data_IF_204706670524
#
_entry.id   IF_204706670524
#
_cell.length_a   1.000
_cell.length_b   1.000
_cell.length_c   1.000
_cell.angle_alpha   90.00
_cell.angle_beta   90.00
_cell.angle_gamma   90.00
#
_symmetry.space_group_name_H-M   'P 1'
#
loop_
_entity.id
_entity.type
_entity.pdbx_description
1 polymer ?
#
# COMPACT_ATOMS: atom_id res chain seq x y z
N UNK A 1 10.20 -4.81 -21.50
CA UNK A 1 9.24 -4.87 -20.62
C UNK A 1 7.83 -4.58 -20.15
N UNK A 2 7.13 -3.56 -20.47
CA UNK A 2 5.97 -3.07 -20.57
C UNK A 2 4.96 -4.03 -22.04
N UNK A 3 6.29 -3.29 -22.94
CA UNK A 3 5.85 -4.05 -24.16
C UNK A 3 4.99 -5.64 -24.44
N UNK A 4 5.92 -6.26 -23.60
CA UNK A 4 5.91 -7.96 -23.46
C UNK A 4 5.09 -8.03 -22.67
N UNK A 5 4.31 -7.30 -21.68
CA UNK A 5 3.54 -7.45 -20.49
C UNK A 5 2.32 -7.30 -21.73
N UNK A 6 1.94 -6.06 -22.82
CA UNK A 6 0.60 -5.81 -23.05
C UNK A 6 0.33 -6.47 -24.08
N UNK A 7 1.37 -7.47 -24.75
CA UNK A 7 1.58 -8.04 -26.17
C UNK A 7 0.68 -9.03 -25.63
N UNK A 8 0.81 -10.23 -24.23
CA UNK A 8 0.07 -10.82 -23.65
C UNK A 8 -1.23 -10.70 -23.22
N UNK A 9 -1.47 -9.72 -22.47
CA UNK A 9 -3.03 -9.13 -22.16
C UNK A 9 -4.04 -7.87 -23.02
N UNK A 10 -3.19 -7.15 -23.89
CA UNK A 10 -3.90 -6.07 -24.59
C UNK A 10 -3.65 -6.58 -26.15
N UNK A 11 -4.91 -7.01 -26.74
CA UNK A 11 -5.23 -7.30 -28.09
C UNK A 11 -4.44 -5.45 -28.77
N UNK A 12 -4.04 -5.28 -29.88
CA UNK A 12 -3.62 -4.36 -30.57
C UNK A 12 -3.17 -3.15 -29.83
N UNK A 13 -2.32 -3.59 -28.62
CA UNK A 13 -1.41 -2.95 -27.82
C UNK A 13 -1.03 -1.36 -28.53
N UNK A 14 -0.86 -1.27 -29.74
CA UNK A 14 -0.14 -0.54 -30.25
C UNK A 14 -1.21 1.17 -30.96
N UNK A 15 -2.73 0.58 -30.83
CA UNK A 15 -3.40 1.55 -31.45
C UNK A 15 -3.77 2.29 -30.01
N UNK A 16 -3.35 3.11 -29.16
CA UNK A 16 -3.82 4.33 -27.91
C UNK A 16 -4.93 5.29 -28.16
N UNK A 17 -4.84 4.97 -29.44
CA UNK A 17 -6.22 6.25 -30.06
C UNK A 17 -7.89 5.48 -29.95
N UNK A 18 -7.52 4.22 -29.79
CA UNK A 18 -9.12 3.63 -29.89
C UNK A 18 -9.25 3.24 -28.01
N UNK A 19 -10.25 4.02 -27.66
CA UNK A 19 -11.12 3.86 -26.56
C UNK A 19 -11.14 2.73 -25.59
N UNK A 20 -11.31 1.53 -26.47
CA UNK A 20 -11.36 0.06 -26.17
C UNK A 20 -10.01 -0.53 -25.57
N UNK A 21 -9.09 0.38 -26.47
CA UNK A 21 -7.39 -0.50 -26.21
C UNK A 21 -7.34 0.05 -24.74
N UNK A 22 -7.38 2.04 -24.61
CA UNK A 22 -7.21 2.65 -23.33
C UNK A 22 -7.89 1.96 -21.95
N UNK A 23 -8.92 1.58 -22.61
CA UNK A 23 -9.75 1.08 -21.06
C UNK A 23 -8.85 -0.53 -20.60
N UNK A 24 -8.44 -1.21 -21.69
CA UNK A 24 -8.17 -2.54 -21.30
C UNK A 24 -6.65 -1.83 -20.90
N UNK A 25 -5.72 -1.05 -20.91
CA UNK A 25 -4.55 -0.37 -20.31
C UNK A 25 -4.99 -0.13 -18.55
N UNK A 26 -5.78 0.30 -18.11
CA UNK A 26 -6.56 0.86 -17.25
C UNK A 26 -7.02 -0.50 -16.89
N UNK A 27 -7.52 -1.47 -17.22
CA UNK A 27 -7.94 -2.62 -16.25
C UNK A 27 -6.83 -3.49 -15.94
N UNK A 28 -5.73 -3.64 -16.89
CA UNK A 28 -4.40 -4.51 -16.83
C UNK A 28 -3.70 -4.09 -15.83
N UNK A 29 -3.77 -2.13 -15.42
CA UNK A 29 -2.99 -1.64 -14.65
C UNK A 29 -3.59 -1.82 -13.31
N UNK A 30 -4.84 -1.59 -13.38
CA UNK A 30 -5.39 -1.86 -11.63
C UNK A 30 -5.92 -3.53 -10.93
N UNK A 31 -6.04 -4.28 -12.22
CA UNK A 31 -5.86 -5.52 -12.13
C UNK A 31 -4.50 -6.12 -11.61
N UNK A 32 -3.34 -5.71 -12.19
CA UNK A 32 -2.13 -6.22 -11.67
C UNK A 32 -1.93 -5.77 -10.06
N UNK A 33 -2.28 -3.92 -10.36
CA UNK A 33 -2.54 -3.41 -8.67
C UNK A 33 -2.75 -4.22 -7.76
N UNK A 34 -4.11 -4.24 -7.83
CA UNK A 34 -5.12 -5.31 -7.20
C UNK A 34 -4.40 -6.36 -6.60
N UNK A 35 -3.48 -7.46 -7.77
CA UNK A 35 -2.99 -8.72 -7.11
C UNK A 35 -1.92 -8.22 -6.12
N UNK A 36 -0.94 -7.27 -7.33
CA UNK A 36 0.73 -7.40 -6.02
C UNK A 36 0.09 -6.72 -4.57
N UNK A 37 -1.04 -5.51 -4.55
CA UNK A 37 -1.18 -4.93 -3.13
C UNK A 37 -1.50 -5.75 -2.27
N UNK A 38 -2.90 -7.06 -2.59
CA UNK A 38 -3.10 -7.79 -1.60
C UNK A 38 -2.23 -8.76 -1.26
N UNK A 39 -0.95 -9.16 -2.39
CA UNK A 39 -0.33 -10.18 -1.94
C UNK A 39 1.12 -9.46 -0.66
N UNK A 40 1.14 -8.43 -1.23
CA UNK A 40 1.87 -7.80 -0.05
C UNK A 40 1.51 -7.26 0.84
N UNK A 41 0.56 -7.16 0.93
CA UNK A 41 -0.32 -7.30 2.54
C UNK A 41 -0.33 -7.84 3.33
N UNK A 42 -0.91 -9.28 2.39
CA UNK A 42 -1.16 -10.32 2.96
C UNK A 42 0.47 -10.97 4.01
N UNK A 43 1.49 -10.60 2.93
CA UNK A 43 2.97 -11.08 3.39
C UNK A 43 3.53 -10.21 4.64
N UNK A 44 2.95 -9.00 4.28
CA UNK A 44 3.67 -7.80 5.25
C UNK A 44 2.87 -8.05 6.54
N UNK A 45 1.20 -8.01 6.85
CA UNK A 45 0.79 -8.23 8.09
C UNK A 45 1.14 -9.69 8.52
N UNK A 46 1.20 -10.89 7.86
CA UNK A 46 1.86 -12.21 8.78
C UNK A 46 3.11 -11.70 9.67
N UNK A 47 4.36 -11.01 8.37
CA UNK A 47 5.27 -10.81 9.07
C UNK A 47 5.58 -9.77 10.48
N UNK A 48 4.59 -9.11 10.19
CA UNK A 48 4.41 -7.84 11.44
C UNK A 48 4.08 -8.50 12.25
N UNK A 49 3.10 -9.23 12.24
CA UNK A 49 2.36 -9.91 13.42
C UNK A 49 3.48 -10.67 14.59
N UNK A 50 3.47 -11.90 13.64
CA UNK A 50 5.11 -12.83 13.70
C UNK A 50 6.39 -12.35 14.62
N UNK A 51 6.97 -11.34 14.23
CA UNK A 51 7.85 -10.38 14.49
C UNK A 51 7.30 -9.35 15.49
N UNK A 52 6.23 -9.12 15.91
CA UNK A 52 5.20 -8.19 16.85
C UNK A 52 6.19 -6.69 16.67
N UNK A 53 6.27 -6.32 14.84
CA UNK A 53 6.56 -5.08 14.71
C UNK A 53 5.48 -4.15 13.91
N UNK A 54 5.07 -3.45 14.76
CA UNK A 54 3.73 -2.51 14.33
C UNK A 54 4.40 -1.82 13.08
N UNK A 55 5.26 -1.33 13.19
CA UNK A 55 5.61 -0.58 11.42
C UNK A 55 5.72 -1.35 10.52
N UNK A 56 5.87 -2.67 10.11
CA UNK A 56 5.15 -3.30 9.30
C UNK A 56 4.39 -3.94 9.08
N UNK A 57 3.31 -3.71 10.27
CA UNK A 57 1.62 -3.80 9.93
C UNK A 57 1.21 -2.47 9.88
N UNK A 58 1.77 -1.13 10.52
CA UNK A 58 0.99 -0.11 9.32
C UNK A 58 1.12 0.08 8.40
N UNK A 59 2.29 -0.31 7.55
CA UNK A 59 3.26 -0.09 6.23
C UNK A 59 2.39 -1.54 4.93
N UNK A 60 1.92 -2.38 6.01
CA UNK A 60 0.81 -3.20 5.24
C UNK A 60 -0.56 -3.44 4.93
N UNK A 61 -1.52 -1.96 6.35
CA UNK A 61 -2.26 -1.40 6.24
C UNK A 61 -2.31 -0.12 4.98
N UNK A 62 -1.09 0.30 4.62
CA UNK A 62 -0.66 0.97 3.26
C UNK A 62 -1.31 0.41 1.92
N UNK A 63 -0.70 -0.78 2.10
CA UNK A 63 -1.22 -1.66 0.41
C UNK A 63 -2.12 -2.10 0.74
N UNK A 64 -3.21 -2.30 1.91
CA UNK A 64 -4.50 -2.96 2.11
C UNK A 64 -5.29 -0.80 1.06
N UNK A 65 -4.91 -0.09 1.36
CA UNK A 65 -5.39 0.87 0.68
C UNK A 65 -5.21 1.31 -0.45
N UNK A 66 -4.15 0.84 -0.94
CA UNK A 66 -4.00 0.43 -2.70
C UNK A 66 -4.80 -0.52 -3.30
N UNK A 67 -4.74 -1.51 -2.24
CA UNK A 67 -5.62 -2.80 -2.73
C UNK A 67 -7.24 -1.99 -3.00
N UNK A 68 -7.82 -1.57 -2.12
CA UNK A 68 -9.05 -0.70 -2.06
C UNK A 68 -9.16 0.22 -3.36
N UNK A 69 -8.36 0.98 -3.61
CA UNK A 69 -8.10 2.06 -4.34
C UNK A 69 -8.29 1.43 -6.08
N UNK A 70 -7.22 0.21 -6.12
CA UNK A 70 -7.43 -0.72 -7.70
C UNK A 70 -8.42 -1.06 -7.72
N UNK A 71 -9.29 -1.75 -6.95
CA UNK A 71 -10.37 -2.17 -6.74
C UNK A 71 -11.62 -1.39 -7.12
N UNK A 72 -12.01 -0.19 -6.54
CA UNK A 72 -12.37 0.83 -7.54
C UNK A 72 -12.55 1.48 -8.69
N UNK A 73 -10.64 1.65 -8.84
CA UNK A 73 -10.96 1.75 -10.26
C UNK A 73 -11.37 1.07 -11.55
N UNK A 74 -11.47 -0.69 -10.36
CA UNK A 74 -11.92 -1.61 -11.68
C UNK A 74 -13.30 -1.82 -11.50
N UNK A 75 -14.09 -1.25 -10.47
CA UNK A 75 -15.41 -1.40 -10.22
C UNK A 75 -15.92 -0.25 -11.07
N UNK A 76 -15.47 1.37 -10.35
CA UNK A 76 -15.67 2.63 -11.71
C UNK A 76 -16.09 2.16 -12.89
N UNK A 77 -14.89 1.44 -13.48
CA UNK A 77 -15.09 1.35 -15.03
C UNK A 77 -15.96 0.52 -15.36
N UNK A 78 -16.85 -0.52 -14.89
CA UNK A 78 -18.11 -1.51 -15.58
C UNK A 78 -18.84 -0.89 -14.70
N UNK A 79 -19.02 0.18 -13.84
CA UNK A 79 -20.34 0.60 -13.30
C UNK A 79 -20.52 2.08 -13.41
N UNK A 80 -19.54 2.51 -14.49
CA UNK A 80 -19.82 3.88 -15.40
C UNK A 80 -20.25 3.05 -16.41
N UNK A 81 -20.61 2.50 -16.48
CA UNK A 81 -20.88 1.75 -18.05
C UNK A 81 -22.25 1.47 -18.38
N UNK A 82 -22.93 1.09 -16.85
CA UNK A 82 -24.24 1.03 -16.65
C UNK A 82 -25.16 2.32 -16.71
N UNK A 83 -26.05 1.99 -17.73
CA UNK A 83 -26.95 3.20 -17.95
C UNK A 83 -27.98 3.16 -16.52
N UNK A 84 -28.75 3.96 -16.44
CA UNK A 84 -29.61 4.26 -15.30
C UNK A 84 -30.70 3.30 -15.47
N UNK A 85 -31.24 2.42 -15.04
CA UNK A 85 -32.42 1.19 -14.82
C UNK A 85 -33.51 1.62 -13.70
N UNK A 86 -35.10 0.88 -14.29
CA UNK A 86 -36.13 1.70 -13.41
C UNK A 86 -35.92 1.79 -11.13
N UNK A 87 -34.86 1.32 -11.22
CA UNK A 87 -34.73 0.94 -9.74
C UNK A 87 -33.75 2.13 -9.84
N UNK A 88 -33.04 2.83 -10.27
CA UNK A 88 -32.05 3.59 -10.14
C UNK A 88 -31.61 4.76 -11.19
N UNK A 89 -32.77 5.47 -11.32
CA UNK A 89 -32.82 6.85 -11.92
C UNK A 89 -31.90 7.72 -12.35
N UNK A 90 -31.29 7.61 -11.59
CA UNK A 90 -29.35 8.80 -11.93
C UNK A 90 -28.56 8.24 -11.89
N UNK A 91 -28.51 6.67 -11.63
CA UNK A 91 -27.45 5.55 -12.24
C UNK A 91 -27.04 5.12 -11.41
N UNK A 92 -25.64 4.43 -11.12
CA UNK A 92 -24.82 3.83 -10.39
C UNK A 92 -23.40 4.57 -9.82
N UNK A 93 -23.21 5.95 -10.89
CA UNK A 93 -22.26 6.90 -10.42
C UNK A 93 -22.04 7.06 -9.11
N UNK A 94 -22.63 7.01 -8.25
CA UNK A 94 -22.67 7.53 -6.49
C UNK A 94 -22.04 6.45 -6.00
N UNK A 95 -22.27 5.09 -6.19
CA UNK A 95 -21.79 4.03 -5.53
C UNK A 95 -20.36 4.03 -5.05
N UNK A 96 -19.51 4.82 -6.38
CA UNK A 96 -17.91 4.46 -6.24
C UNK A 96 -17.83 6.11 -5.08
N UNK A 97 -18.54 6.78 -5.23
CA UNK A 97 -18.18 7.72 -3.58
C UNK A 97 -18.55 6.88 -2.30
N UNK A 98 -19.50 6.10 -2.55
CA UNK A 98 -19.86 5.84 -1.28
C UNK A 98 -18.70 4.81 -0.88
N UNK A 99 -18.27 3.63 -1.40
CA UNK A 99 -17.29 2.77 -1.40
C UNK A 99 -15.87 3.57 -1.12
N UNK A 100 -15.80 4.24 -1.57
CA UNK A 100 -14.28 5.37 -1.57
C UNK A 100 -14.58 5.97 -0.23
N UNK A 101 -15.47 6.40 0.52
CA UNK A 101 -15.60 6.78 1.85
C UNK A 101 -15.77 5.84 2.85
N UNK A 102 -16.39 4.70 2.27
CA UNK A 102 -16.25 3.29 3.41
C UNK A 102 -14.53 3.11 3.43
N UNK A 103 -14.06 2.55 2.01
CA UNK A 103 -12.29 2.25 2.37
C UNK A 103 -11.51 3.56 3.12
N UNK A 104 -11.74 4.64 2.57
CA UNK A 104 -11.56 6.03 3.17
C UNK A 104 -11.72 5.85 5.03
N UNK A 105 -12.44 5.78 5.65
CA UNK A 105 -12.91 5.45 7.00
C UNK A 105 -12.28 4.27 7.68
N UNK A 106 -12.26 3.03 7.05
CA UNK A 106 -11.43 1.70 7.36
C UNK A 106 -9.81 2.39 7.74
N UNK A 107 -9.64 3.16 6.50
CA UNK A 107 -8.04 3.45 6.22
C UNK A 107 -8.00 4.42 7.69
N UNK A 108 -8.49 5.18 8.13
CA UNK A 108 -8.38 5.89 9.19
C UNK A 108 -8.24 5.34 10.02
N UNK A 109 -9.11 4.65 10.63
CA UNK A 109 -9.51 4.16 11.69
C UNK A 109 -8.23 3.10 12.22
N UNK A 110 -8.00 2.19 11.55
CA UNK A 110 -6.69 1.35 10.99
C UNK A 110 -5.33 2.18 11.58
N UNK A 111 -5.60 3.27 10.77
CA UNK A 111 -4.36 4.18 11.04
C UNK A 111 -4.11 4.32 12.85
N UNK A 112 -5.47 5.23 13.06
CA UNK A 112 -5.76 5.99 14.33
C UNK A 112 -5.54 4.46 15.41
N UNK A 113 -5.55 3.06 15.29
CA UNK A 113 -5.23 2.50 15.97
C UNK A 113 -3.52 1.70 16.52
N UNK A 114 -2.86 2.06 14.79
CA UNK A 114 -1.26 2.06 15.00
C UNK A 114 -1.26 3.17 15.57
N UNK A 115 -1.60 4.57 15.65
CA UNK A 115 -0.79 5.52 16.53
C UNK A 115 -1.39 5.37 17.90
N UNK A 116 -2.15 4.82 18.30
CA UNK A 116 -3.03 4.69 19.44
C UNK A 116 -1.69 3.23 19.91
N UNK A 117 -1.40 2.06 19.55
CA UNK A 117 -0.41 1.62 20.03
C UNK A 117 1.07 1.96 19.72
N UNK A 118 1.50 2.81 19.28
CA UNK A 118 2.26 3.64 18.92
C UNK A 118 2.98 4.30 20.13
N UNK A 119 1.88 5.12 20.77
CA UNK A 119 1.90 6.22 21.85
C UNK A 119 1.63 5.19 23.23
N UNK A 120 1.48 4.04 23.03
CA UNK A 120 1.51 3.03 24.39
C UNK A 120 3.10 2.53 24.45
N UNK A 121 3.70 2.18 23.39
CA UNK A 121 4.96 1.55 23.24
C UNK A 121 6.22 2.58 23.14
N UNK A 122 5.61 3.52 23.08
CA UNK A 122 6.50 5.19 23.36
C UNK A 122 6.41 5.23 24.74
N UNK A 123 5.56 4.79 25.14
CA UNK A 123 5.47 5.51 26.73
C UNK A 123 6.22 4.55 27.89
N UNK A 124 6.01 3.40 27.06
CA UNK A 124 6.54 2.03 27.66
C UNK A 124 8.16 2.21 27.40
N UNK A 125 8.12 2.93 26.13
CA UNK A 125 9.84 3.16 26.19
C UNK A 125 10.58 3.80 26.83
N UNK A 126 10.04 5.45 27.51
CA UNK A 126 10.59 6.23 27.95
C UNK A 126 10.33 5.48 29.39
N UNK A 127 9.18 5.10 29.70
CA UNK A 127 9.13 4.78 31.69
C UNK A 127 10.69 3.50 31.63
N UNK A 128 10.50 2.56 30.95
CA UNK A 128 11.75 2.06 30.31
C UNK A 128 13.21 2.45 31.20
N UNK A 129 13.52 3.77 29.74
CA UNK A 129 15.02 4.62 30.40
C UNK A 129 14.75 5.38 31.73
N UNK A 130 13.65 5.75 31.94
CA UNK A 130 13.99 6.01 33.48
C UNK A 130 13.98 5.46 34.88
N UNK A 131 13.37 4.17 34.36
CA UNK A 131 13.39 3.12 35.94
C UNK A 131 14.34 2.60 35.77
N UNK A 132 15.18 2.05 34.58
CA UNK A 132 16.31 1.24 34.83
C UNK A 132 17.44 1.73 33.99
N UNK A 133 17.72 3.18 33.41
CA UNK A 133 18.20 3.70 32.56
C UNK A 133 18.83 3.39 31.27
N UNK A 134 18.18 1.81 30.68
CA UNK A 134 17.85 1.74 29.65
C UNK A 134 16.83 1.62 28.78
N UNK A 135 16.56 1.96 27.40
CA UNK A 135 15.99 1.26 26.84
C UNK A 135 15.35 0.05 26.55
N UNK A 136 14.14 -0.18 26.24
CA UNK A 136 13.60 -1.56 25.96
C UNK A 136 14.06 -2.29 24.90
N UNK A 137 14.09 -3.65 25.28
CA UNK A 137 15.33 -4.37 24.40
C UNK A 137 14.05 -5.39 23.74
N UNK A 138 14.21 -5.40 22.71
CA UNK A 138 13.65 -6.83 21.78
C UNK A 138 15.25 -7.73 20.36
N UNK A 139 14.83 -8.76 21.64
CA UNK A 139 15.45 -9.64 20.81
C UNK A 139 14.93 -10.76 19.37
N UNK A 140 15.63 -10.35 18.61
CA UNK A 140 15.17 -10.77 17.10
C UNK A 140 16.00 -11.60 16.94
N UNK A 141 15.50 -13.15 16.10
CA UNK A 141 16.10 -14.14 15.93
C UNK A 141 17.28 -13.60 14.50
N UNK A 142 18.26 -14.04 13.79
CA UNK A 142 19.07 -13.27 13.03
C UNK A 142 18.40 -14.14 11.80
N UNK A 143 17.78 -15.64 11.80
CA UNK A 143 17.19 -15.82 11.01
C UNK A 143 15.60 -15.08 10.51
N UNK A 144 15.51 -14.96 11.68
CA UNK A 144 14.02 -13.92 11.44
C UNK A 144 14.39 -12.54 11.02
N UNK A 145 15.65 -11.70 10.94
CA UNK A 145 15.98 -10.10 10.55
C UNK A 145 16.21 -10.60 8.86
N UNK A 146 16.87 -11.74 8.49
CA UNK A 146 17.10 -11.92 7.41
C UNK A 146 16.10 -12.51 6.13
N UNK A 147 15.05 -13.02 6.83
CA UNK A 147 14.18 -13.22 6.06
C UNK A 147 12.99 -12.55 6.36
N UNK A 148 12.89 -11.28 6.79
CA UNK A 148 12.21 -9.89 6.84
C UNK A 148 12.38 -8.93 6.05
N UNK A 149 13.79 -9.29 6.17
CA UNK A 149 14.31 -7.75 4.96
C UNK A 149 14.49 -8.02 3.60
N UNK A 150 14.87 -9.39 3.43
CA UNK A 150 14.38 -10.10 2.12
C UNK A 150 13.25 -9.96 1.51
N UNK A 151 11.79 -10.08 2.73
CA UNK A 151 10.45 -10.59 2.08
C UNK A 151 10.43 -8.34 1.97
N UNK A 152 10.95 -7.61 2.82
CA UNK A 152 10.51 -6.32 2.65
C UNK A 152 11.24 -6.15 1.58
N UNK A 153 12.34 -5.99 1.24
CA UNK A 153 13.44 -5.42 -0.14
C UNK A 153 12.38 -5.79 -1.00
N UNK A 154 11.94 -7.25 -1.23
CA UNK A 154 11.27 -7.96 -2.57
C UNK A 154 9.96 -7.18 -2.92
N UNK A 155 9.35 -6.20 -1.75
CA UNK A 155 8.29 -5.89 -1.67
C UNK A 155 8.69 -4.15 -2.54
N UNK A 156 9.95 -3.78 -1.84
CA UNK A 156 10.25 -2.80 -2.72
C UNK A 156 10.54 -2.94 -4.05
N UNK A 157 10.89 -3.76 -4.46
CA UNK A 157 11.31 -4.40 -5.76
C UNK A 157 9.74 -3.95 -6.50
N UNK A 158 9.08 -4.87 -5.68
CA UNK A 158 7.46 -4.84 -6.70
C UNK A 158 6.97 -3.51 -6.82
N UNK A 159 6.75 -2.88 -5.75
CA UNK A 159 6.28 -1.66 -5.77
C UNK A 159 7.21 -0.74 -6.97
N UNK A 160 8.71 -0.51 -6.75
CA UNK A 160 9.36 0.26 -7.88
C UNK A 160 8.69 -0.13 -9.13
N UNK A 161 8.81 -1.67 -9.56
CA UNK A 161 8.24 -2.27 -10.49
C UNK A 161 6.72 -1.61 -11.26
N UNK A 162 5.92 -1.42 -9.95
CA UNK A 162 4.50 -1.28 -10.13
C UNK A 162 4.25 0.54 -10.51
N UNK A 163 5.29 1.05 -10.05
CA UNK A 163 5.07 2.75 -10.07
C UNK A 163 5.98 2.85 -11.74
N UNK A 164 6.73 1.96 -12.00
CA UNK A 164 7.26 2.01 -13.72
C UNK A 164 6.50 2.26 -14.28
N UNK A 165 5.87 0.75 -13.78
CA UNK A 165 4.47 0.15 -14.95
C UNK A 165 3.22 1.20 -14.82
N UNK A 166 3.26 1.88 -14.20
CA UNK A 166 2.03 3.01 -14.04
C UNK A 166 2.33 4.12 -14.90
N UNK A 167 3.41 4.65 -14.47
CA UNK A 167 4.52 5.82 -14.94
C UNK A 167 3.91 5.65 -16.82
N UNK A 168 4.52 4.34 -17.02
CA UNK A 168 5.08 3.91 -18.32
C UNK A 168 3.34 4.01 -19.23
N UNK A 169 2.70 3.52 -19.04
CA UNK A 169 1.09 3.29 -19.11
C UNK A 169 0.20 4.42 -19.65
N UNK A 170 0.45 5.17 -17.82
CA UNK A 170 -0.23 6.78 -17.99
C UNK A 170 0.04 7.71 -19.10
N UNK A 171 1.27 7.41 -19.04
CA UNK A 171 2.09 8.30 -20.48
C UNK A 171 1.74 8.05 -21.68
N UNK A 172 1.53 6.79 -22.00
CA UNK A 172 1.02 6.45 -23.03
C UNK A 172 -0.35 6.73 -23.63
N UNK A 173 -1.33 6.46 -23.08
CA UNK A 173 -2.98 6.82 -22.64
C UNK A 173 -3.15 7.98 -22.33
N UNK A 174 -2.50 9.03 -21.87
CA UNK A 174 -2.44 10.35 -21.07
C UNK A 174 -3.41 10.19 -20.06
N UNK A 175 -3.40 9.52 -18.92
CA UNK A 175 -4.24 9.02 -18.06
C UNK A 175 -3.84 9.63 -16.84
N UNK A 176 -4.27 10.91 -16.16
CA UNK A 176 -3.82 11.19 -15.05
C UNK A 176 -3.86 10.29 -14.04
N UNK A 177 -4.84 9.17 -13.86
CA UNK A 177 -5.31 8.49 -12.78
C UNK A 177 -3.84 7.67 -12.96
N UNK A 178 -3.75 6.48 -13.92
CA UNK A 178 -2.28 5.97 -13.57
C UNK A 178 -1.01 6.79 -13.42
N UNK A 179 -1.26 7.74 -13.89
CA UNK A 179 0.06 8.65 -12.79
C UNK A 179 -0.04 9.37 -11.99
N UNK A 180 -0.82 9.26 -11.14
CA UNK A 180 -1.68 9.34 -9.70
C UNK A 180 -0.63 7.99 -9.16
N UNK A 181 -1.35 6.85 -9.75
CA UNK A 181 -1.01 5.46 -8.85
C UNK A 181 -0.03 5.02 -8.83
N UNK A 182 1.21 5.71 -9.91
CA UNK A 182 2.26 5.32 -9.88
C UNK A 182 3.17 6.52 -8.84
N UNK A 183 2.57 7.68 -8.84
CA UNK A 183 3.16 8.40 -7.33
C UNK A 183 3.28 7.93 -6.38
N UNK A 184 1.57 7.21 -6.19
CA UNK A 184 1.68 6.28 -4.66
C UNK A 184 2.50 5.09 -4.80
N UNK A 185 2.88 4.36 -5.27
CA UNK A 185 3.45 3.18 -5.27
C UNK A 185 4.77 3.80 -4.79
N UNK A 186 5.39 4.84 -5.58
CA UNK A 186 6.67 5.65 -5.30
C UNK A 186 6.49 6.05 -3.86
N UNK A 187 5.49 6.47 -3.31
CA UNK A 187 5.59 6.89 -1.56
C UNK A 187 5.61 5.62 -0.83
N UNK A 188 5.11 4.53 -1.67
CA UNK A 188 4.99 3.21 -0.60
C UNK A 188 6.55 2.80 -0.32
N UNK A 189 7.80 2.93 -1.53
CA UNK A 189 8.83 2.67 -1.51
C UNK A 189 9.30 3.76 -0.26
N UNK A 190 8.96 4.68 -0.24
CA UNK A 190 9.60 5.69 0.49
C UNK A 190 8.89 4.99 2.35
N UNK A 191 8.05 4.95 2.14
CA UNK A 191 7.33 4.05 3.46
C UNK A 191 8.12 2.89 4.31
N UNK A 192 7.82 1.82 3.30
CA UNK A 192 8.81 0.68 3.88
C UNK A 192 10.17 0.70 3.79
N UNK A 193 10.87 1.67 2.68
CA UNK A 193 12.06 2.19 3.66
C UNK A 193 12.30 2.16 4.59
N UNK A 194 11.52 3.53 4.98
CA UNK A 194 11.48 3.86 6.97
C UNK A 194 11.87 2.37 7.63
N UNK A 195 10.44 1.93 7.45
CA UNK A 195 10.27 0.34 8.37
C UNK A 195 11.53 -0.66 8.08
N UNK A 196 12.43 -0.80 7.32
CA UNK A 196 13.45 -1.36 7.11
C UNK A 196 14.22 -0.37 7.82
N UNK A 197 14.69 1.14 7.89
CA UNK A 197 15.65 1.29 8.72
C UNK A 197 14.78 1.27 10.29
N UNK A 198 14.02 1.13 10.84
CA UNK A 198 13.69 0.72 11.83
C UNK A 198 14.28 -0.71 12.24
N UNK A 199 13.80 -1.97 11.31
CA UNK A 199 13.90 -2.96 11.81
C UNK A 199 15.57 -3.11 11.79
N UNK A 200 16.16 -2.50 10.76
CA UNK A 200 18.13 -2.57 10.70
C UNK A 200 18.83 -1.72 12.34
N UNK A 201 17.90 -0.75 13.23
CA UNK A 201 18.63 -0.33 13.89
C UNK A 201 17.75 -0.94 14.82
N UNK A 202 17.18 -1.31 15.25
CA UNK A 202 16.53 -2.23 16.59
C UNK A 202 17.41 -3.91 16.64
N UNK A 203 17.51 -3.97 15.41
CA UNK A 203 17.84 -5.43 15.28
C UNK A 203 19.79 -4.52 15.97
N UNK A 204 20.45 -3.87 15.22
CA UNK A 204 22.13 -3.45 15.57
C UNK A 204 21.57 -3.09 16.92
N UNK A 205 20.99 -2.59 17.15
CA UNK A 205 21.08 -1.69 19.02
C UNK A 205 20.68 -2.60 20.21
N UNK A 206 19.73 -3.43 19.59
CA UNK A 206 18.67 -4.67 20.11
C UNK A 206 17.84 -3.56 21.41
N UNK A 207 17.47 -2.08 21.00
CA UNK A 207 16.52 -1.38 21.24
C UNK A 207 15.17 -1.47 20.68
N UNK A 208 14.10 -1.52 21.20
CA UNK A 208 12.81 -1.53 20.28
C UNK A 208 12.41 -0.03 20.19
N UNK A 209 12.81 0.71 18.96
CA UNK A 209 12.87 1.66 18.10
C UNK A 209 11.55 1.90 17.12
N UNK A 210 10.85 0.44 17.27
CA UNK A 210 9.84 0.52 16.39
C UNK A 210 8.64 1.39 16.39
N UNK A 211 8.24 2.03 17.97
CA UNK A 211 7.31 2.64 18.29
C UNK A 211 7.32 4.28 17.37
N UNK A 212 8.91 4.49 17.02
CA UNK A 212 8.72 5.76 16.01
C UNK A 212 8.49 5.76 14.44
N UNK A 213 8.87 4.82 14.57
CA UNK A 213 8.73 4.09 12.84
C UNK A 213 7.20 4.02 12.81
N UNK A 214 6.67 3.49 13.56
CA UNK A 214 5.20 2.78 13.05
C UNK A 214 4.31 4.41 13.59
N UNK A 215 4.74 5.20 14.28
CA UNK A 215 3.93 6.23 14.87
C UNK A 215 4.08 7.58 13.09
N UNK A 216 5.49 7.34 12.59
CA UNK A 216 5.93 7.75 11.11
C UNK A 216 4.83 7.61 10.04
N UNK A 217 4.72 6.03 9.77
CA UNK A 217 4.15 5.37 8.80
C UNK A 217 2.84 5.28 8.99
N UNK A 218 1.64 5.37 10.35
CA UNK A 218 0.70 5.60 10.43
C UNK A 218 0.20 6.64 10.35
N UNK A 219 1.09 7.98 10.52
CA UNK A 219 0.53 9.29 10.14
C UNK A 219 0.64 9.21 8.65
N UNK A 220 1.55 8.30 7.58
CA UNK A 220 1.10 8.29 6.16
C UNK A 220 0.13 7.45 5.88
N UNK A 221 -0.07 6.45 6.64
CA UNK A 221 -1.73 5.95 6.50
C UNK A 221 -2.21 6.80 6.77
N UNK A 222 -3.01 7.37 7.61
CA UNK A 222 -4.19 8.39 7.67
C UNK A 222 -3.96 9.12 6.53
N UNK A 223 -3.16 9.67 6.36
CA UNK A 223 -3.11 10.58 5.15
C UNK A 223 -3.49 9.95 4.04
N UNK A 224 -3.28 9.32 3.15
CA UNK A 224 -3.54 8.05 2.56
C UNK A 224 -5.31 8.13 2.39
N UNK A 225 -6.25 7.88 3.66
CA UNK A 225 -7.56 7.54 4.05
C UNK A 225 -8.41 8.92 3.53
N UNK A 226 -7.85 9.94 3.53
CA UNK A 226 -8.10 11.46 3.45
C UNK A 226 -8.25 11.52 1.79
#
# INVERSE_FOLDING_TARGET
MVDLLLRLFVKDYRDVKNEKVREKYGLFASFFGLISNFLLFALKIVIGILLRLYSIVSDSINNLSDFGNNLLSLFGVKVSAKKADDDHPYGHQRMEYIISLVIGCVIIALGAIMVYQSVIDFIAFVKSMIETGHPLTKEMSPLMFYVSLALLLGAILVKFLQSYLYFSLGKRIDSMQLRALGKDARNDVISTSLVIIGMVISFLTTYDVDCFFTMIVAGLVILSGI
#
